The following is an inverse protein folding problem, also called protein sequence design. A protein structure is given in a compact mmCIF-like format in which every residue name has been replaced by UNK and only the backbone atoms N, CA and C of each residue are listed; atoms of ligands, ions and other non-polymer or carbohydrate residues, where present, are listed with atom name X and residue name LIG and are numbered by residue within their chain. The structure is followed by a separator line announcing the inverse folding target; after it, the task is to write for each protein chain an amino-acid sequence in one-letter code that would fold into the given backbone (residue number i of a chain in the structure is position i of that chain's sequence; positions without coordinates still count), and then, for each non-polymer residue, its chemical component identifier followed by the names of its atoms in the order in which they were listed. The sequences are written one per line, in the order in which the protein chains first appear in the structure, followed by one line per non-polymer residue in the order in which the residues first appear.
data_IF_267088180332
#
_entry.id   IF_267088180332
#
_cell.length_a   1.000
_cell.length_b   1.000
_cell.length_c   1.000
_cell.angle_alpha   90.00
_cell.angle_beta   90.00
_cell.angle_gamma   90.00
#
_symmetry.space_group_name_H-M   'P 1'
#
loop_
_entity.id
_entity.type
_entity.pdbx_description
1 polymer ?
#
# COMPACT_ATOMS: atom_id res chain seq x y z
N UNK A 1 -3.28 60.96 46.27
CA UNK A 1 -3.11 61.38 48.13
C UNK A 1 -4.28 60.49 48.25
N UNK A 2 -3.91 59.57 49.89
CA UNK A 2 -4.81 58.57 50.05
C UNK A 2 -4.63 57.38 49.48
N UNK A 3 -4.10 56.18 50.43
CA UNK A 3 -4.42 55.43 51.26
C UNK A 3 -5.82 54.57 50.89
N UNK A 4 -6.40 53.34 51.70
CA UNK A 4 -5.48 52.23 51.97
C UNK A 4 -5.15 51.38 51.29
N UNK A 5 -5.01 49.75 51.75
CA UNK A 5 -4.84 49.07 52.41
C UNK A 5 -3.86 47.97 52.66
N UNK A 6 -3.90 47.24 53.70
CA UNK A 6 -3.08 45.64 54.30
C UNK A 6 -3.89 44.37 54.64
N UNK A 7 -2.92 43.38 54.92
CA UNK A 7 -3.36 42.12 55.81
C UNK A 7 -4.30 41.72 55.51
N UNK A 8 -4.35 39.93 55.35
CA UNK A 8 -3.37 39.65 56.46
C UNK A 8 -3.22 37.78 56.23
N UNK A 9 -2.79 37.22 57.32
CA UNK A 9 -2.33 35.87 57.37
C UNK A 9 -2.84 34.50 57.29
N UNK A 10 -1.87 33.81 57.17
CA UNK A 10 -2.06 32.01 57.28
C UNK A 10 -2.51 31.83 58.71
N UNK A 11 -2.93 30.44 59.10
CA UNK A 11 -1.69 29.38 58.93
C UNK A 11 -2.80 27.88 58.94
N UNK A 12 -1.98 26.89 58.44
CA UNK A 12 -1.91 25.45 58.87
C UNK A 12 -3.43 24.47 58.64
N UNK A 13 -3.43 23.31 58.08
CA UNK A 13 -3.90 22.57 58.17
C UNK A 13 -3.45 21.07 57.55
N UNK A 14 -2.96 20.07 57.79
CA UNK A 14 -2.07 19.29 57.33
C UNK A 14 -2.85 17.84 57.22
N UNK A 15 -1.96 17.05 55.99
CA UNK A 15 -2.31 15.38 55.59
C UNK A 15 -3.82 14.86 54.96
N UNK A 16 -3.16 14.39 54.14
CA UNK A 16 -3.41 13.10 53.23
C UNK A 16 -2.23 12.92 52.13
N UNK A 17 -1.76 12.16 52.19
CA UNK A 17 -1.10 11.39 51.11
C UNK A 17 -1.75 10.79 49.96
N UNK A 18 -1.47 10.31 48.58
CA UNK A 18 -1.17 9.40 48.05
C UNK A 18 -0.83 9.68 46.32
N UNK A 19 0.14 9.03 45.84
CA UNK A 19 0.69 8.56 44.33
C UNK A 19 0.35 9.17 43.04
N UNK A 20 1.51 9.88 42.82
CA UNK A 20 1.95 8.77 41.63
C UNK A 20 1.01 8.68 40.45
N UNK A 21 1.16 9.50 39.28
CA UNK A 21 1.98 8.96 38.29
C UNK A 21 2.38 9.85 36.86
N UNK A 22 3.55 9.90 36.27
CA UNK A 22 3.88 10.48 35.31
C UNK A 22 3.14 10.08 34.24
N UNK A 23 2.48 11.66 33.58
CA UNK A 23 2.07 11.42 32.42
C UNK A 23 2.96 11.72 31.50
N UNK A 24 3.03 10.76 30.84
CA UNK A 24 3.84 9.88 29.59
C UNK A 24 3.37 10.48 28.66
N UNK A 25 3.97 11.15 27.40
CA UNK A 25 2.76 11.72 26.52
C UNK A 25 2.57 11.28 25.06
N UNK A 26 1.76 11.27 24.68
CA UNK A 26 0.50 10.53 23.85
C UNK A 26 1.16 10.76 21.88
N UNK A 27 2.56 10.83 22.16
CA UNK A 27 2.97 11.00 20.89
C UNK A 27 3.55 9.67 20.01
N UNK A 28 3.69 8.53 20.56
CA UNK A 28 4.36 7.61 20.02
C UNK A 28 3.30 6.07 19.45
N UNK A 29 2.38 6.33 19.99
CA UNK A 29 0.65 5.92 19.25
C UNK A 29 0.13 6.34 17.88
N UNK A 30 0.16 8.16 17.58
CA UNK A 30 0.04 8.85 16.38
C UNK A 30 1.07 8.75 15.72
N UNK A 31 2.09 8.88 16.00
CA UNK A 31 3.83 8.62 15.08
C UNK A 31 3.44 7.27 14.82
N UNK A 32 2.89 6.15 15.33
CA UNK A 32 3.72 4.86 15.13
C UNK A 32 2.52 4.40 13.97
N UNK A 33 0.76 5.14 13.98
CA UNK A 33 0.21 4.93 13.12
C UNK A 33 0.43 5.64 11.60
N UNK A 34 0.73 6.85 11.65
CA UNK A 34 1.82 7.26 10.52
C UNK A 34 2.52 6.72 9.55
N UNK A 35 3.62 6.74 10.70
CA UNK A 35 4.63 5.98 9.64
C UNK A 35 4.12 4.38 9.47
N UNK A 36 3.53 3.65 9.87
CA UNK A 36 2.76 2.15 9.73
C UNK A 36 1.97 2.92 8.33
N UNK A 37 1.54 3.68 8.28
CA UNK A 37 0.65 3.83 6.91
C UNK A 37 1.52 4.78 5.91
N UNK A 38 2.33 5.18 6.09
CA UNK A 38 2.99 5.90 5.10
C UNK A 38 4.27 4.59 4.41
N UNK A 39 5.18 3.81 5.23
CA UNK A 39 5.32 2.58 4.66
C UNK A 39 4.27 1.67 3.97
N UNK A 40 3.23 1.79 4.43
CA UNK A 40 2.34 0.64 3.47
C UNK A 40 2.12 1.51 2.04
N UNK A 41 2.10 2.64 2.20
CA UNK A 41 2.31 3.22 0.37
C UNK A 41 3.27 3.06 0.03
N UNK A 42 5.02 2.61 0.96
CA UNK A 42 5.93 2.64 0.23
C UNK A 42 6.14 0.90 -0.46
N UNK A 43 5.37 0.39 -0.60
CA UNK A 43 5.55 -1.40 -1.08
C UNK A 43 4.39 -1.54 -1.73
N UNK A 44 5.13 -2.04 -2.73
CA UNK A 44 3.92 -2.27 -3.88
C UNK A 44 2.89 -3.91 -3.49
N UNK A 45 1.63 -3.55 -3.53
CA UNK A 45 0.91 -4.85 -3.03
C UNK A 45 -0.04 -5.46 -3.56
N UNK A 46 -0.50 -6.47 -3.80
CA UNK A 46 -1.89 -7.09 -4.05
C UNK A 46 -2.82 -6.89 -3.25
N UNK A 47 -3.85 -5.90 -3.75
CA UNK A 47 -5.13 -5.82 -2.40
C UNK A 47 -6.16 -6.33 -2.32
N UNK A 48 -6.15 -7.22 -3.50
CA UNK A 48 -7.74 -8.15 -3.31
C UNK A 48 -8.14 -8.84 -4.62
N UNK A 49 -8.65 -9.85 -4.88
CA UNK A 49 -9.95 -10.38 -5.99
C UNK A 49 -11.11 -10.40 -5.69
N UNK A 50 -11.72 -10.02 -6.89
CA UNK A 50 -13.17 -10.12 -6.77
C UNK A 50 -14.23 -10.74 -7.77
N UNK A 51 -14.83 -11.52 -7.57
CA UNK A 51 -15.06 -11.88 -9.31
C UNK A 51 -16.97 -11.13 -9.32
N UNK A 52 -16.85 -10.80 -10.83
CA UNK A 52 -17.81 -9.57 -10.95
C UNK A 52 -18.38 -10.29 -12.73
N UNK A 53 -19.32 -9.80 -13.19
CA UNK A 53 -20.17 -9.96 -14.37
C UNK A 53 -19.61 -8.39 -15.23
N UNK A 54 -18.68 -8.99 -16.16
CA UNK A 54 -18.32 -8.37 -17.60
C UNK A 54 -19.07 -8.45 -18.60
N UNK A 55 -20.15 -7.87 -18.97
CA UNK A 55 -20.68 -8.08 -20.46
C UNK A 55 -21.91 -9.13 -20.49
N UNK A 56 -22.16 -9.64 -19.48
CA UNK A 56 -22.82 -11.00 -18.71
C UNK A 56 -21.88 -12.24 -19.12
N UNK A 57 -20.77 -12.09 -18.82
CA UNK A 57 -19.87 -13.35 -18.71
C UNK A 57 -19.03 -12.83 -17.22
N UNK A 58 -18.63 -14.42 -16.45
CA UNK A 58 -17.68 -13.79 -15.25
C UNK A 58 -16.28 -13.08 -15.62
N UNK A 59 -16.03 -13.01 -14.95
CA UNK A 59 -14.54 -12.02 -14.89
C UNK A 59 -13.97 -11.86 -13.68
N UNK A 60 -13.06 -11.24 -13.36
CA UNK A 60 -12.34 -11.37 -12.27
C UNK A 60 -11.69 -9.85 -11.74
N UNK A 61 -11.73 -8.77 -11.28
CA UNK A 61 -11.76 -7.68 -10.58
C UNK A 61 -10.31 -8.09 -10.03
N UNK A 62 -9.19 -7.42 -10.22
CA UNK A 62 -8.10 -7.63 -9.25
C UNK A 62 -8.00 -6.30 -9.19
N UNK A 63 -7.69 -5.72 -7.63
CA UNK A 63 -7.15 -4.55 -7.03
C UNK A 63 -5.73 -4.90 -6.89
N UNK A 64 -4.78 -3.39 -6.88
CA UNK A 64 -3.63 -3.46 -6.57
C UNK A 64 -3.10 -1.74 -6.33
N UNK A 65 -1.74 -2.20 -5.65
CA UNK A 65 -1.15 -0.54 -5.76
C UNK A 65 0.52 -1.03 -6.01
N UNK A 66 0.80 0.22 -6.77
CA UNK A 66 2.25 -0.02 -6.56
C UNK A 66 2.55 1.46 -5.42
N UNK A 67 3.81 0.97 -5.27
CA UNK A 67 4.42 2.29 -4.19
C UNK A 67 5.21 3.21 -4.92
N UNK A 68 4.22 4.04 -3.60
CA UNK A 68 4.47 6.05 -4.29
C UNK A 68 3.05 5.61 -5.56
N UNK A 69 2.19 4.87 -6.00
CA UNK A 69 1.31 5.10 -7.01
C UNK A 69 -0.36 5.12 -6.10
N UNK A 70 -1.08 5.65 -6.64
CA UNK A 70 -2.76 5.44 -5.90
C UNK A 70 -2.60 3.81 -6.26
N UNK A 71 -3.84 3.10 -5.58
CA UNK A 71 -4.51 2.08 -6.08
C UNK A 71 -5.19 2.42 -7.53
N UNK A 72 -5.16 0.90 -8.14
CA UNK A 72 -5.62 0.81 -9.21
C UNK A 72 -6.39 -0.75 -9.16
N UNK A 73 -6.99 -0.46 -10.07
CA UNK A 73 -8.12 -1.91 -10.73
C UNK A 73 -7.96 -2.78 -11.99
N UNK A 74 -7.09 -3.79 -12.61
CA UNK A 74 -7.46 -4.83 -13.73
C UNK A 74 -8.59 -5.55 -13.24
N UNK A 75 -9.18 -5.30 -14.59
CA UNK A 75 -10.46 -6.92 -15.11
C UNK A 75 -9.91 -7.76 -16.26
N UNK A 76 -9.86 -8.60 -15.74
CA UNK A 76 -9.51 -9.89 -16.26
C UNK A 76 -10.87 -10.97 -16.80
N UNK A 77 -10.93 -11.06 -18.42
CA UNK A 77 -12.57 -11.97 -18.71
C UNK A 77 -12.05 -12.96 -18.10
N UNK A 78 -12.07 -13.85 -17.33
CA UNK A 78 -11.64 -15.44 -16.74
C UNK A 78 -12.32 -15.02 -15.34
N UNK A 79 -13.11 -16.18 -14.74
CA UNK A 79 -13.39 -16.06 -13.16
C UNK A 79 -12.26 -15.74 -12.27
N UNK A 80 -12.47 -15.43 -11.24
CA UNK A 80 -11.50 -15.10 -10.21
C UNK A 80 -10.49 -17.07 -9.56
N UNK A 81 -11.55 -18.22 -9.99
CA UNK A 81 -11.05 -18.93 -9.63
C UNK A 81 -9.57 -19.95 -10.46
N UNK A 82 -9.89 -19.32 -11.72
CA UNK A 82 -9.16 -19.48 -13.21
C UNK A 82 -7.89 -18.79 -13.25
N UNK A 83 -7.79 -17.66 -12.28
CA UNK A 83 -6.47 -16.45 -12.38
C UNK A 83 -5.65 -16.67 -11.20
N UNK A 84 -4.42 -16.71 -11.90
CA UNK A 84 -3.47 -16.18 -10.76
C UNK A 84 -2.90 -14.35 -10.98
N UNK A 85 -3.24 -14.21 -10.10
CA UNK A 85 -2.28 -12.65 -9.81
C UNK A 85 -1.82 -12.23 -8.58
N UNK A 86 -0.45 -11.90 -9.38
CA UNK A 86 0.37 -11.59 -7.98
C UNK A 86 1.43 -10.60 -8.60
N UNK A 87 2.12 -10.11 -7.33
CA UNK A 87 3.30 -9.22 -7.61
C UNK A 87 4.63 -9.89 -7.72
N UNK A 88 5.25 -9.70 -8.83
CA UNK A 88 6.51 -10.34 -10.01
C UNK A 88 7.47 -9.20 -9.56
N UNK A 89 8.62 -9.72 -9.25
CA UNK A 89 10.30 -9.20 -9.87
C UNK A 89 10.91 -9.48 -10.78
N UNK A 90 11.88 -9.14 -10.73
CA UNK A 90 12.66 -9.42 -12.28
C UNK A 90 13.27 -10.97 -11.79
N UNK A 91 13.46 -11.18 -10.68
CA UNK A 91 13.94 -12.79 -10.41
C UNK A 91 12.46 -13.60 -10.49
N UNK A 92 11.58 -13.13 -10.34
CA UNK A 92 10.38 -14.14 -10.07
C UNK A 92 10.03 -14.32 -12.21
N UNK A 93 10.33 -13.67 -12.84
CA UNK A 93 9.66 -13.58 -13.64
C UNK A 93 10.94 -13.95 -14.84
N UNK A 94 11.98 -14.44 -14.48
CA UNK A 94 13.03 -14.76 -14.62
C UNK A 94 12.83 -16.72 -14.58
N UNK A 95 12.29 -16.85 -13.23
CA UNK A 95 12.20 -18.24 -12.63
C UNK A 95 10.66 -19.12 -13.28
N UNK A 96 10.34 -18.04 -13.78
CA UNK A 96 8.84 -18.10 -14.50
C UNK A 96 8.81 -18.41 -16.08
N UNK A 97 10.40 -18.00 -16.50
CA UNK A 97 10.78 -18.01 -17.92
C UNK A 97 9.94 -16.41 -18.67
N UNK A 98 8.79 -16.56 -18.24
CA UNK A 98 8.50 -14.61 -18.42
C UNK A 98 9.49 -13.83 -18.99
N UNK A 99 10.47 -13.17 -18.19
CA UNK A 99 11.28 -12.26 -18.35
C UNK A 99 11.85 -12.22 -20.32
N UNK A 100 12.17 -13.40 -20.74
CA UNK A 100 12.47 -13.59 -21.63
C UNK A 100 11.46 -12.99 -22.94
N UNK A 101 10.32 -13.55 -22.58
CA UNK A 101 9.11 -12.68 -23.38
C UNK A 101 8.81 -11.24 -23.82
N UNK A 102 9.13 -10.76 -22.83
CA UNK A 102 9.32 -9.22 -22.27
C UNK A 102 10.42 -8.81 -23.28
N UNK A 103 10.03 -7.21 -24.13
CA UNK A 103 10.94 -6.54 -25.19
C UNK A 103 11.14 -5.69 -24.52
N UNK A 104 12.49 -5.25 -24.83
CA UNK A 104 13.42 -4.22 -24.60
C UNK A 104 13.12 -3.21 -23.34
N UNK A 105 11.71 -2.54 -24.04
CA UNK A 105 10.87 -1.59 -23.72
C UNK A 105 10.04 -1.98 -22.29
N UNK A 106 9.52 -2.68 -22.30
CA UNK A 106 9.27 -3.02 -20.71
C UNK A 106 10.03 -4.12 -19.54
N UNK A 107 11.03 -4.36 -20.32
CA UNK A 107 12.30 -4.89 -19.08
C UNK A 107 12.95 -3.28 -18.48
N UNK A 108 13.00 -2.37 -19.07
CA UNK A 108 13.63 -1.08 -18.57
C UNK A 108 12.00 -0.75 -17.59
N UNK A 109 11.04 -0.82 -17.76
CA UNK A 109 9.92 -0.23 -16.54
C UNK A 109 9.82 -1.44 -15.80
N UNK A 110 9.61 -2.70 -15.63
CA UNK A 110 9.70 -3.89 -15.01
C UNK A 110 11.07 -3.28 -13.97
N UNK A 111 11.88 -3.14 -14.25
CA UNK A 111 13.36 -2.21 -13.77
C UNK A 111 13.57 -0.99 -12.96
N UNK A 112 12.73 0.48 -13.63
CA UNK A 112 12.55 1.10 -13.19
C UNK A 112 11.31 1.52 -11.90
N UNK A 113 10.55 -0.04 -11.68
CA UNK A 113 9.65 0.23 -11.16
C UNK A 113 9.90 0.72 -9.52
N UNK A 114 9.42 1.17 -8.41
CA UNK A 114 9.47 1.46 -7.62
C UNK A 114 9.30 -0.07 -6.66
N UNK A 115 10.23 -0.44 -5.79
CA UNK A 115 10.60 -1.33 -5.30
C UNK A 115 10.58 -2.57 -6.30
N UNK A 116 10.57 -2.99 -7.56
CA UNK A 116 11.05 -3.68 -8.41
C UNK A 116 9.91 -5.10 -8.46
N UNK A 117 8.36 -4.41 -8.06
CA UNK A 117 7.73 -5.00 -8.49
C UNK A 117 6.53 -4.64 -9.68
N UNK A 118 5.79 -5.63 -10.85
CA UNK A 118 5.08 -5.14 -11.96
C UNK A 118 4.08 -6.95 -10.88
N UNK A 119 2.57 -6.34 -11.57
CA UNK A 119 1.74 -7.34 -11.10
C UNK A 119 2.17 -8.04 -13.16
N UNK A 120 1.56 -9.59 -12.48
CA UNK A 120 1.41 -10.32 -13.51
C UNK A 120 0.32 -11.48 -13.10
N UNK A 121 -0.72 -10.92 -14.14
CA UNK A 121 -2.02 -11.88 -14.57
C UNK A 121 -1.41 -13.11 -15.04
N UNK A 122 -1.99 -14.34 -15.27
CA UNK A 122 -2.18 -15.21 -15.97
C UNK A 122 -3.97 -15.97 -15.43
N UNK A 123 -4.13 -15.76 -16.36
CA UNK A 123 -5.78 -17.16 -16.49
C UNK A 123 -5.48 -18.35 -17.68
N UNK A 124 -6.04 -19.11 -17.80
CA UNK A 124 -6.13 -20.24 -18.82
C UNK A 124 -5.53 -19.86 -19.77
N UNK A 125 -5.39 -19.02 -20.74
CA UNK A 125 -5.22 -19.16 -22.14
C UNK A 125 -3.80 -18.01 -22.28
N UNK A 126 -4.00 -16.99 -21.49
CA UNK A 126 -2.69 -16.27 -21.17
C UNK A 126 -2.32 -15.91 -19.91
N UNK A 127 -1.01 -15.17 -20.44
CA UNK A 127 -0.63 -13.86 -18.95
C UNK A 127 0.40 -12.67 -19.51
N UNK A 128 -0.14 -11.79 -19.05
CA UNK A 128 0.55 -10.47 -18.96
C UNK A 128 1.06 -9.98 -17.89
N UNK A 129 2.19 -9.06 -18.19
CA UNK A 129 2.46 -8.12 -17.12
C UNK A 129 2.00 -7.23 -17.05
N UNK A 130 1.79 -5.80 -16.24
CA UNK A 130 1.04 -4.39 -15.94
C UNK A 130 2.51 -3.46 -15.63
N UNK A 131 3.81 -3.36 -16.27
CA UNK A 131 4.24 -2.40 -15.93
C UNK A 131 3.93 -0.84 -15.88
N UNK A 132 4.17 0.24 -15.07
CA UNK A 132 4.04 1.44 -15.64
C UNK A 132 4.76 1.94 -16.58
N UNK A 133 4.45 2.81 -17.45
CA UNK A 133 4.84 3.69 -18.91
C UNK A 133 5.21 4.70 -18.14
N UNK A 134 6.35 5.96 -19.06
CA UNK A 134 5.98 7.35 -18.85
C UNK A 134 4.93 8.40 -19.00
N UNK A 135 3.42 8.02 -19.04
CA UNK A 135 2.29 8.54 -18.44
C UNK A 135 2.17 8.26 -17.24
N UNK A 136 2.55 7.56 -16.64
CA UNK A 136 2.44 6.79 -15.01
C UNK A 136 1.05 5.95 -14.77
N UNK A 137 0.73 5.53 -15.99
CA UNK A 137 -0.34 4.61 -15.77
C UNK A 137 0.27 2.98 -16.17
N UNK A 138 -0.28 2.11 -15.66
CA UNK A 138 -0.04 0.99 -16.38
C UNK A 138 -0.57 0.41 -17.54
N UNK A 139 0.24 -0.75 -18.60
CA UNK A 139 0.38 -0.92 -19.83
C UNK A 139 0.22 -2.01 -19.53
N UNK A 140 -0.25 -3.40 -20.41
CA UNK A 140 -0.75 -4.47 -20.60
C UNK A 140 0.63 -4.84 -21.65
N UNK A 141 1.53 -5.62 -21.02
CA UNK A 141 2.34 -6.73 -21.88
C UNK A 141 2.29 -8.61 -21.83
N UNK A 142 1.71 -9.04 -23.29
CA UNK A 142 1.76 -10.29 -23.06
C UNK A 142 3.02 -11.24 -22.95
N UNK A 143 2.75 -12.17 -22.00
CA UNK A 143 3.89 -12.97 -21.78
C UNK A 143 3.67 -14.64 -21.74
N UNK A 144 2.37 -14.96 -22.47
CA UNK A 144 1.82 -15.92 -23.31
C UNK A 144 3.08 -16.97 -23.62
N UNK A 145 2.82 -18.29 -24.08
CA UNK A 145 3.90 -19.17 -24.56
C UNK A 145 3.63 -19.11 -26.31
#
# INVERSE_FOLDING_TARGET
MMLLASAGCAPAGDASQRQMEETGTPARAAAAITARTTSASAQSRLLGKSDFTLRGKPACKIAYAYAGHAPDTLFWEEPCADVTARLAGRSDLQGWGKWRRLDDHARKFVQAMPGGRVLYVEGRFSASVYPVGTSGEAYEVTVAD
#
